data_IF_895914852971
#
_entry.id   IF_895914852971
#
_cell.length_a   1.000
_cell.length_b   1.000
_cell.length_c   1.000
_cell.angle_alpha   90.00
_cell.angle_beta   90.00
_cell.angle_gamma   90.00
#
_symmetry.space_group_name_H-M   'P 1'
#
loop_
_entity.id
_entity.type
_entity.pdbx_description
1 polymer ?
#
# COMPACT_ATOMS: atom_id res chain seq x y z
N UNK A 1 -1.51 7.54 -42.17
CA UNK A 1 -1.86 6.71 -41.01
C UNK A 1 -0.99 5.63 -39.77
N UNK A 2 0.39 6.03 -40.42
CA UNK A 2 1.42 5.48 -39.27
C UNK A 2 1.11 6.75 -37.68
N UNK A 3 1.67 7.85 -38.23
CA UNK A 3 2.06 8.72 -37.62
C UNK A 3 0.49 8.96 -37.21
N UNK A 4 -0.54 8.66 -37.32
CA UNK A 4 -2.51 9.10 -36.41
C UNK A 4 -1.77 7.57 -35.33
N UNK A 5 -1.38 6.30 -35.69
CA UNK A 5 -1.48 5.82 -34.60
C UNK A 5 -0.58 5.48 -33.49
N UNK A 6 0.95 6.40 -33.78
CA UNK A 6 2.13 6.81 -32.72
C UNK A 6 1.11 8.10 -31.92
N UNK A 7 0.81 9.00 -32.78
CA UNK A 7 -0.11 9.88 -32.16
C UNK A 7 -0.72 9.24 -30.80
N UNK A 8 -1.79 8.24 -31.28
CA UNK A 8 -3.20 8.19 -30.24
C UNK A 8 -2.25 7.23 -28.91
N UNK A 9 -0.51 6.22 -29.71
CA UNK A 9 -0.30 5.59 -29.09
C UNK A 9 0.25 6.58 -27.78
N UNK A 10 0.43 7.87 -27.40
CA UNK A 10 1.06 8.73 -26.97
C UNK A 10 -0.09 9.11 -25.88
N UNK A 11 -1.01 9.87 -26.99
CA UNK A 11 -2.37 10.53 -26.11
C UNK A 11 -3.21 9.72 -25.11
N UNK A 12 -3.07 8.27 -25.14
CA UNK A 12 -4.27 7.75 -23.99
C UNK A 12 -3.59 7.52 -22.78
N UNK A 13 -2.25 6.80 -23.03
CA UNK A 13 -1.46 7.58 -21.82
C UNK A 13 -1.70 8.34 -20.87
N UNK A 14 -0.56 9.47 -21.65
CA UNK A 14 -1.12 11.32 -21.17
C UNK A 14 -2.80 11.62 -21.01
N UNK A 15 -3.86 10.83 -21.22
CA UNK A 15 -5.24 10.69 -20.78
C UNK A 15 -5.56 10.55 -19.55
N UNK A 16 -5.11 9.25 -19.29
CA UNK A 16 -5.57 8.78 -18.29
C UNK A 16 -4.96 9.16 -16.75
N UNK A 17 -3.60 9.71 -17.09
CA UNK A 17 -2.29 9.28 -15.90
C UNK A 17 -2.20 11.21 -15.14
N UNK A 18 -3.96 12.29 -15.94
CA UNK A 18 -3.42 13.21 -15.32
C UNK A 18 -4.56 13.49 -13.92
N UNK A 19 -5.06 12.80 -13.32
CA UNK A 19 -5.86 12.65 -12.22
C UNK A 19 -6.25 11.53 -11.62
N UNK A 20 -5.42 11.45 -9.82
CA UNK A 20 -6.22 10.10 -9.20
C UNK A 20 -6.89 9.18 -9.50
N UNK A 21 -6.63 8.04 -10.02
CA UNK A 21 -8.27 7.03 -10.49
C UNK A 21 -8.07 6.02 -9.97
N UNK A 22 -8.19 5.87 -8.00
CA UNK A 22 -8.13 4.56 -6.91
C UNK A 22 -9.58 4.28 -7.23
N UNK A 23 -9.37 3.01 -6.84
CA UNK A 23 -10.61 2.12 -7.15
C UNK A 23 -11.56 2.48 -6.12
N UNK A 24 -13.36 2.65 -6.95
CA UNK A 24 -14.45 2.95 -6.01
C UNK A 24 -14.49 4.53 -5.85
N UNK A 25 -13.46 5.66 -6.42
CA UNK A 25 -13.47 7.11 -6.67
C UNK A 25 -14.83 7.13 -8.30
N UNK A 26 -15.54 8.25 -7.83
CA UNK A 26 -15.67 8.95 -8.82
C UNK A 26 -15.30 9.18 -10.20
N UNK A 27 -13.79 9.53 -10.34
CA UNK A 27 -12.82 9.75 -11.05
C UNK A 27 -12.27 8.20 -12.00
N UNK A 28 -12.60 7.05 -11.08
CA UNK A 28 -12.29 6.05 -11.75
C UNK A 28 -13.36 5.44 -12.60
N UNK A 29 -14.95 5.88 -11.79
CA UNK A 29 -15.75 5.77 -12.61
C UNK A 29 -16.09 6.31 -14.22
N UNK A 30 -15.72 7.62 -13.71
CA UNK A 30 -15.50 8.51 -15.15
C UNK A 30 -14.45 8.41 -16.47
N UNK A 31 -13.69 7.50 -15.87
CA UNK A 31 -12.41 6.39 -16.80
C UNK A 31 -13.24 4.96 -17.15
N UNK A 32 -14.00 4.66 -16.17
CA UNK A 32 -14.55 3.35 -16.99
C UNK A 32 -15.52 3.92 -18.00
N UNK A 33 -16.57 4.94 -18.05
CA UNK A 33 -17.60 5.55 -18.91
C UNK A 33 -16.30 5.76 -20.09
N UNK A 34 -15.47 6.72 -19.55
CA UNK A 34 -14.82 6.90 -20.87
C UNK A 34 -14.64 5.86 -21.90
N UNK A 35 -13.11 4.76 -21.51
CA UNK A 35 -13.18 3.23 -21.94
C UNK A 35 -14.38 3.00 -22.66
N UNK A 36 -15.49 3.17 -22.18
CA UNK A 36 -16.78 2.37 -22.34
C UNK A 36 -16.74 2.95 -23.96
N UNK A 37 -16.94 4.26 -23.85
CA UNK A 37 -17.33 5.00 -24.93
C UNK A 37 -16.59 4.69 -25.88
N UNK A 38 -15.04 4.75 -25.47
CA UNK A 38 -13.95 4.18 -26.59
C UNK A 38 -13.53 2.74 -27.57
N UNK A 39 -14.53 1.79 -26.50
CA UNK A 39 -14.72 0.70 -27.03
C UNK A 39 -16.06 0.65 -27.99
N UNK A 40 -17.02 1.30 -27.95
CA UNK A 40 -17.86 1.06 -28.66
C UNK A 40 -17.49 2.04 -29.64
N UNK A 41 -16.46 3.37 -29.76
CA UNK A 41 -16.29 3.73 -30.94
C UNK A 41 -15.56 3.05 -31.73
N UNK A 42 -14.78 2.25 -30.97
CA UNK A 42 -13.60 1.40 -31.95
C UNK A 42 -14.28 0.13 -32.48
N UNK A 43 -15.56 0.19 -32.45
CA UNK A 43 -16.53 -0.73 -33.27
C UNK A 43 -16.71 -2.24 -32.39
N UNK A 44 -16.54 -2.48 -30.87
CA UNK A 44 -17.23 -3.54 -30.15
C UNK A 44 -18.75 -3.30 -30.46
N UNK A 45 -18.82 -5.07 -31.11
CA UNK A 45 -20.70 -4.79 -30.19
C UNK A 45 -21.43 -4.85 -29.55
N UNK A 46 -20.23 -5.03 -28.34
CA UNK A 46 -21.33 -4.23 -26.91
C UNK A 46 -20.05 -3.99 -25.96
N UNK A 47 -20.49 -3.08 -25.21
CA UNK A 47 -19.34 -2.56 -24.12
C UNK A 47 -20.11 -2.07 -22.41
N UNK A 48 -20.44 -3.07 -21.98
CA UNK A 48 -20.88 -2.89 -20.76
C UNK A 48 -20.69 -2.61 -19.20
N UNK A 49 -20.48 -1.81 -18.55
CA UNK A 49 -20.12 -1.43 -17.05
C UNK A 49 -21.26 -2.33 -15.87
N UNK A 50 -20.04 -3.57 -15.59
CA UNK A 50 -20.40 -4.60 -14.49
C UNK A 50 -20.10 -3.78 -13.38
N UNK A 51 -20.79 -3.87 -12.28
CA UNK A 51 -20.40 -3.48 -10.64
C UNK A 51 -20.74 -4.78 -9.58
N UNK A 52 -20.17 -3.96 -8.79
CA UNK A 52 -20.61 -4.86 -7.54
C UNK A 52 -19.81 -4.35 -6.52
N UNK A 53 -20.89 -4.14 -5.21
CA UNK A 53 -20.70 -3.53 -3.59
C UNK A 53 -18.84 -4.36 -3.09
N UNK A 54 -18.42 -4.18 -3.15
CA UNK A 54 -17.27 -4.88 -2.84
C UNK A 54 -16.49 -4.38 -1.52
N UNK A 55 -15.97 -4.58 -0.76
CA UNK A 55 -15.01 -4.21 0.28
C UNK A 55 -13.52 -3.38 0.23
N UNK A 56 -13.87 -1.62 0.41
CA UNK A 56 -12.69 -1.55 -0.04
C UNK A 56 -12.06 -0.55 1.32
N UNK A 57 -10.79 -0.14 1.37
CA UNK A 57 -10.60 0.52 2.62
C UNK A 57 -9.47 1.63 2.04
N UNK A 58 -10.03 2.99 3.01
CA UNK A 58 -9.07 4.40 2.67
C UNK A 58 -8.73 4.69 4.15
N UNK A 59 -7.60 5.71 3.96
CA UNK A 59 -7.36 6.41 5.23
C UNK A 59 -7.97 7.65 5.34
N UNK A 60 -8.34 7.73 6.60
CA UNK A 60 -9.05 8.98 7.33
C UNK A 60 -8.42 10.02 6.98
N UNK A 61 -8.86 10.92 6.17
CA UNK A 61 -8.02 12.02 5.98
C UNK A 61 -8.54 13.41 6.98
N UNK A 62 -9.50 13.36 8.00
CA UNK A 62 -9.71 13.83 9.11
C UNK A 62 -8.27 13.63 10.42
N UNK A 63 -7.58 12.71 9.99
CA UNK A 63 -6.63 11.77 11.27
C UNK A 63 -6.08 10.66 10.79
N UNK A 64 -4.60 11.67 9.87
CA UNK A 64 -3.74 10.72 9.09
C UNK A 64 -2.77 10.03 9.57
N UNK A 65 -2.37 9.09 8.92
CA UNK A 65 -1.99 7.68 9.78
C UNK A 65 -0.08 8.24 9.87
N UNK A 66 0.54 7.59 10.65
CA UNK A 66 2.00 8.25 10.55
C UNK A 66 2.52 7.18 11.71
N UNK A 67 4.17 7.30 11.98
CA UNK A 67 5.12 6.45 12.85
C UNK A 67 5.26 7.52 13.33
N UNK A 68 5.45 7.05 14.97
CA UNK A 68 6.69 8.39 15.72
C UNK A 68 7.53 7.48 16.15
N UNK A 69 8.48 7.97 16.99
CA UNK A 69 9.20 7.34 17.96
C UNK A 69 9.24 8.68 18.97
N UNK A 70 8.75 7.71 20.46
CA UNK A 70 8.04 8.15 21.27
C UNK A 70 9.39 8.09 22.43
N UNK A 71 9.87 9.38 23.57
CA UNK A 71 10.58 9.00 24.60
C UNK A 71 10.33 8.21 25.86
N UNK A 72 10.59 8.06 26.90
CA UNK A 72 10.06 7.54 28.18
C UNK A 72 9.31 8.59 28.99
N UNK A 73 9.20 9.31 28.70
CA UNK A 73 7.82 10.60 29.02
C UNK A 73 6.56 10.40 27.88
N UNK A 74 6.43 9.72 26.67
CA UNK A 74 5.82 9.47 25.74
C UNK A 74 5.33 10.87 25.40
N UNK A 75 6.75 11.45 25.00
CA UNK A 75 6.77 12.66 24.15
C UNK A 75 7.01 11.83 22.50
N UNK A 76 7.21 12.62 21.58
CA UNK A 76 6.58 12.33 20.06
C UNK A 76 8.16 13.15 19.86
N UNK A 77 9.21 12.37 19.79
CA UNK A 77 10.33 12.91 19.22
C UNK A 77 11.22 12.91 17.26
N UNK A 78 10.40 11.97 17.12
CA UNK A 78 10.37 11.79 15.19
C UNK A 78 8.76 11.42 14.69
N UNK A 79 8.35 11.73 13.97
CA UNK A 79 7.70 11.25 12.96
C UNK A 79 7.62 11.43 11.40
N UNK A 80 6.98 10.45 11.03
CA UNK A 80 6.68 9.82 9.27
C UNK A 80 6.10 11.14 8.86
N UNK A 81 6.56 11.24 7.53
CA UNK A 81 6.04 12.16 6.67
C UNK A 81 4.71 11.87 6.59
N UNK A 82 3.36 12.38 6.31
CA UNK A 82 1.96 12.05 6.05
C UNK A 82 1.53 12.05 4.89
N UNK A 83 2.51 12.67 3.85
CA UNK A 83 1.73 12.59 2.71
C UNK A 83 3.62 12.89 1.54
N UNK A 84 3.61 11.84 0.46
CA UNK A 84 4.61 12.33 -0.22
C UNK A 84 4.63 14.16 -1.15
N UNK A 85 6.17 14.04 -0.98
CA UNK A 85 6.21 15.46 -1.96
C UNK A 85 5.20 15.70 -3.56
N UNK A 86 4.20 16.03 -3.62
CA UNK A 86 3.81 16.19 -4.90
C UNK A 86 4.34 16.11 -6.23
N UNK A 87 4.50 15.28 -7.04
CA UNK A 87 5.84 15.27 -8.70
C UNK A 87 5.10 17.06 -9.43
N UNK A 88 6.26 17.13 -9.97
CA UNK A 88 6.49 18.54 -10.63
C UNK A 88 5.24 18.23 -11.92
N UNK A 89 4.41 19.34 -11.71
CA UNK A 89 3.45 19.65 -12.83
C UNK A 89 2.10 19.07 -11.88
N UNK A 90 2.00 18.52 -10.99
CA UNK A 90 0.88 17.69 -10.18
C UNK A 90 0.59 18.46 -8.82
N UNK A 91 1.80 19.77 -8.22
CA UNK A 91 1.31 20.43 -7.43
C UNK A 91 -0.13 21.01 -7.04
N UNK A 92 -1.22 21.17 -7.77
CA UNK A 92 -2.63 22.01 -7.95
C UNK A 92 -3.40 20.20 -7.22
N UNK A 93 -3.04 19.06 -7.33
CA UNK A 93 -3.86 18.18 -7.49
C UNK A 93 -4.03 17.36 -5.99
N UNK A 94 -5.44 17.52 -5.73
CA UNK A 94 -5.81 17.35 -4.19
C UNK A 94 -6.22 15.68 -3.86
N UNK A 95 -6.65 15.21 -4.43
CA UNK A 95 -7.37 13.74 -4.71
C UNK A 95 -6.09 12.66 -4.25
N UNK A 96 -4.72 13.41 -4.36
CA UNK A 96 -4.08 11.93 -3.76
C UNK A 96 -3.68 11.40 -2.65
N UNK A 97 -4.78 9.96 -2.14
CA UNK A 97 -4.59 9.24 -0.87
C UNK A 97 -3.18 9.59 -0.73
N UNK A 98 -3.17 9.71 0.83
CA UNK A 98 -1.42 9.93 1.66
C UNK A 98 -1.38 8.09 1.46
N UNK A 99 -0.05 8.00 1.58
CA UNK A 99 0.29 6.56 2.00
C UNK A 99 -0.51 5.83 3.13
N UNK A 100 -0.86 4.36 2.36
CA UNK A 100 -1.40 3.63 3.89
C UNK A 100 -1.19 2.05 3.03
N UNK A 101 -1.27 0.97 4.04
CA UNK A 101 -1.56 -0.10 3.34
C UNK A 101 -3.50 -0.75 3.42
N UNK A 102 -3.81 -0.78 2.44
CA UNK A 102 -5.00 -0.68 2.48
C UNK A 102 -5.77 -2.46 3.09
N UNK A 103 -6.57 -2.47 3.87
CA UNK A 103 -7.44 -3.29 5.02
C UNK A 103 -6.37 -3.62 6.23
N UNK A 104 -5.48 -2.62 6.34
CA UNK A 104 -4.56 -2.54 8.03
C UNK A 104 -5.71 -2.30 8.92
N UNK A 105 -5.76 -3.62 9.91
CA UNK A 105 -5.99 -2.84 11.42
C UNK A 105 -6.00 -1.67 11.90
N UNK A 106 -7.44 -1.09 13.03
CA UNK A 106 -6.94 0.18 13.15
C UNK A 106 -6.43 -0.20 14.46
N UNK A 107 -5.99 1.20 15.07
CA UNK A 107 -4.59 0.84 16.47
C UNK A 107 -3.72 1.98 16.24
N UNK A 108 -3.48 2.10 17.36
CA UNK A 108 -1.65 3.14 17.54
C UNK A 108 -1.37 1.88 18.43
N UNK A 109 -0.39 1.27 18.62
CA UNK A 109 0.23 0.43 19.34
C UNK A 109 1.50 1.17 19.61
N UNK A 110 2.41 1.18 20.92
CA UNK A 110 3.58 1.36 21.05
C UNK A 110 4.30 0.41 21.85
N UNK A 111 5.30 0.14 21.35
CA UNK A 111 6.16 -0.85 21.72
C UNK A 111 7.54 -0.86 20.70
N UNK A 112 8.63 -1.48 21.41
CA UNK A 112 9.78 -1.78 20.83
C UNK A 112 9.79 -2.46 19.47
N UNK A 113 10.72 -1.97 18.22
CA UNK A 113 11.14 -2.12 17.48
C UNK A 113 12.40 -3.12 17.35
N UNK A 114 11.44 -4.06 16.18
CA UNK A 114 13.16 -4.87 15.58
C UNK A 114 12.54 -5.20 14.47
N UNK A 115 13.70 -4.77 13.75
CA UNK A 115 14.15 -5.31 12.74
C UNK A 115 14.21 -6.50 12.46
N UNK A 116 13.18 -7.49 10.85
CA UNK A 116 12.94 -8.43 10.71
C UNK A 116 13.12 -8.48 9.00
N UNK A 117 14.18 -8.03 8.76
CA UNK A 117 14.63 -8.41 7.01
C UNK A 117 13.35 -8.13 5.66
N UNK A 118 13.10 -9.33 5.20
CA UNK A 118 12.09 -9.38 4.22
C UNK A 118 10.55 -9.61 5.19
N UNK A 119 10.95 -10.07 6.16
CA UNK A 119 9.92 -10.47 7.17
C UNK A 119 9.23 -11.75 6.89
N UNK A 120 10.27 -12.75 5.82
CA UNK A 120 9.92 -14.24 5.43
C UNK A 120 10.11 -15.53 6.56
N UNK A 121 9.10 -16.47 6.38
CA UNK A 121 8.96 -17.56 7.26
C UNK A 121 10.71 -17.71 7.54
N UNK A 122 11.74 -17.36 6.58
CA UNK A 122 12.96 -17.83 7.36
C UNK A 122 13.55 -16.56 8.07
N UNK A 123 13.12 -15.32 7.65
CA UNK A 123 13.85 -14.20 8.69
C UNK A 123 13.08 -14.66 10.10
N UNK A 124 11.96 -14.94 10.60
CA UNK A 124 11.26 -14.91 11.73
C UNK A 124 11.88 -16.33 12.50
N UNK A 125 12.19 -17.50 11.48
CA UNK A 125 12.75 -18.62 12.11
C UNK A 125 14.48 -18.22 12.43
N UNK A 126 15.46 -17.42 11.86
CA UNK A 126 16.15 -17.00 12.16
C UNK A 126 16.71 -15.98 12.89
N UNK A 127 15.71 -15.12 13.74
CA UNK A 127 15.37 -14.64 14.63
C UNK A 127 15.02 -14.76 16.05
N UNK A 128 14.31 -15.76 16.08
CA UNK A 128 13.58 -16.41 17.26
C UNK A 128 14.60 -17.55 17.63
N UNK A 129 15.58 -18.37 16.76
CA UNK A 129 16.11 -19.76 17.19
C UNK A 129 17.95 -19.19 16.97
N UNK A 130 18.32 -18.10 15.66
CA UNK A 130 19.48 -18.04 16.01
C UNK A 130 20.01 -16.63 16.69
N UNK A 131 19.31 -16.14 16.81
CA UNK A 131 19.27 -14.72 17.32
C UNK A 131 18.97 -14.42 18.97
N UNK A 132 17.55 -15.02 18.93
CA UNK A 132 16.86 -15.68 20.55
C UNK A 132 16.00 -14.21 20.85
N UNK A 133 15.55 -13.20 19.36
CA UNK A 133 14.65 -12.48 19.38
C UNK A 133 13.06 -12.76 19.54
N UNK A 134 12.57 -12.15 20.08
CA UNK A 134 11.24 -12.42 20.63
C UNK A 134 9.99 -11.17 20.25
N UNK A 135 9.43 -11.41 19.03
CA UNK A 135 8.46 -10.45 18.17
C UNK A 135 7.67 -10.30 19.16
N UNK A 136 6.96 -11.13 20.05
CA UNK A 136 5.93 -10.83 20.62
C UNK A 136 5.26 -9.90 21.40
N UNK A 137 4.12 -9.17 20.90
CA UNK A 137 4.27 -7.55 21.72
C UNK A 137 5.11 -6.52 20.74
N UNK A 138 5.97 -6.81 19.71
CA UNK A 138 7.00 -5.58 19.33
C UNK A 138 5.85 -5.33 18.39
N UNK A 139 6.52 -4.22 17.62
CA UNK A 139 6.17 -3.53 16.33
C UNK A 139 7.19 -4.14 15.41
N UNK A 140 7.27 -4.77 14.48
CA UNK A 140 7.92 -4.89 13.69
C UNK A 140 8.43 -4.44 12.02
N UNK A 141 9.72 -4.16 11.93
CA UNK A 141 10.04 -3.39 10.74
C UNK A 141 10.83 -4.30 9.44
N UNK A 142 10.26 -4.22 8.18
CA UNK A 142 10.43 -4.85 7.58
C UNK A 142 10.77 -4.31 5.74
N UNK A 143 11.57 -4.12 5.48
CA UNK A 143 11.85 -3.93 4.06
C UNK A 143 10.37 -4.89 3.00
N UNK A 144 10.41 -4.03 1.79
CA UNK A 144 9.42 -4.35 1.35
C UNK A 144 10.24 -5.81 0.04
N UNK A 145 9.92 -6.65 -1.10
CA UNK A 145 10.48 -7.20 -2.12
C UNK A 145 10.50 -8.77 -1.33
N UNK A 146 11.10 -9.80 -2.01
CA UNK A 146 10.92 -11.39 -2.12
C UNK A 146 9.66 -12.12 -2.39
N UNK A 147 8.71 -11.63 -1.07
CA UNK A 147 7.51 -12.05 -0.73
C UNK A 147 6.06 -11.30 -0.92
N UNK A 148 5.09 -11.22 -1.68
CA UNK A 148 4.11 -10.69 -1.05
C UNK A 148 3.51 -9.95 0.27
N UNK A 149 3.38 -8.77 0.20
CA UNK A 149 3.15 -8.28 1.39
C UNK A 149 2.07 -8.51 2.37
N UNK A 150 1.32 -9.05 2.07
CA UNK A 150 0.10 -9.74 2.56
C UNK A 150 0.35 -10.73 3.64
N UNK A 151 1.60 -11.38 2.82
CA UNK A 151 2.44 -12.90 3.12
C UNK A 151 3.34 -12.46 4.98
N UNK A 152 3.96 -11.36 4.46
CA UNK A 152 4.89 -10.58 5.61
C UNK A 152 4.15 -9.87 6.49
N UNK A 153 2.72 -9.82 6.35
CA UNK A 153 1.98 -9.07 7.90
C UNK A 153 1.33 -10.67 8.52
N UNK A 154 0.90 -11.31 7.45
CA UNK A 154 1.16 -12.81 8.04
C UNK A 154 1.63 -13.37 8.75
N UNK A 155 3.06 -13.64 8.26
CA UNK A 155 3.86 -14.30 9.61
C UNK A 155 4.48 -12.99 10.31
N UNK A 156 4.28 -11.88 10.49
CA UNK A 156 4.21 -11.03 11.42
C UNK A 156 3.23 -11.02 13.10
N UNK A 157 2.01 -11.40 12.31
CA UNK A 157 0.79 -11.90 13.21
C UNK A 157 1.14 -13.58 13.64
N UNK A 158 1.91 -14.42 13.00
CA UNK A 158 2.36 -15.54 13.52
C UNK A 158 3.06 -15.05 14.55
N UNK A 159 3.92 -14.64 14.24
CA UNK A 159 5.15 -14.28 15.58
C UNK A 159 5.06 -13.52 16.62
N UNK A 160 3.45 -12.45 16.82
CA UNK A 160 3.15 -12.43 17.79
C UNK A 160 3.42 -10.60 17.74
N UNK A 161 3.51 -10.16 16.95
CA UNK A 161 4.08 -8.66 16.55
C UNK A 161 2.99 -8.04 16.78
N UNK A 162 2.70 -6.62 17.23
CA UNK A 162 1.62 -5.92 17.46
C UNK A 162 1.30 -5.01 16.49
N UNK A 163 1.96 -4.47 15.89
CA UNK A 163 2.13 -4.01 14.19
C UNK A 163 3.35 -4.00 13.74
N UNK A 164 3.05 -3.67 12.31
CA UNK A 164 4.04 -3.82 10.92
C UNK A 164 4.19 -2.21 10.26
N UNK A 165 5.51 -2.17 10.71
CA UNK A 165 6.11 -0.77 9.25
C UNK A 165 6.65 -1.89 8.32
N UNK A 166 6.08 -1.25 6.95
CA UNK A 166 7.14 -1.47 5.72
C UNK A 166 7.70 -0.40 5.01
N UNK A 167 8.46 -0.37 4.46
CA UNK A 167 9.74 0.24 3.67
C UNK A 167 10.00 -0.15 2.16
N UNK A 168 10.60 0.89 1.90
CA UNK A 168 10.84 0.18 0.31
C UNK A 168 12.95 0.57 0.46
N UNK A 169 13.19 -0.29 1.23
CA UNK A 169 15.06 -0.13 0.66
C UNK A 169 15.75 0.26 -0.52
N UNK A 170 16.14 1.16 -0.30
CA UNK A 170 17.11 1.48 -1.82
C UNK A 170 17.99 0.32 -1.92
N UNK A 171 18.48 -0.34 -1.79
CA UNK A 171 19.36 -1.73 -2.05
C UNK A 171 18.39 -2.35 -2.80
N UNK A 172 17.02 -2.52 -2.88
CA UNK A 172 15.68 -3.10 -3.43
C UNK A 172 15.33 -2.33 -4.75
N UNK A 173 15.32 -0.97 -4.15
CA UNK A 173 14.51 0.06 -5.23
C UNK A 173 15.00 1.02 -5.83
N UNK A 174 16.72 1.07 -5.90
CA UNK A 174 17.36 1.88 -6.21
C UNK A 174 18.27 1.53 -7.39
N UNK A 175 18.57 1.72 -8.74
CA UNK A 175 19.64 1.48 -9.45
C UNK A 175 20.78 1.77 -9.53
N UNK A 176 21.65 1.67 -9.09
CA UNK A 176 23.04 2.02 -9.66
C UNK A 176 23.75 2.73 -9.97
N UNK A 177 23.92 4.40 -9.62
CA UNK A 177 24.49 5.84 -10.61
C UNK A 177 22.87 6.39 -11.08
N UNK A 178 21.79 6.15 -10.82
CA UNK A 178 20.58 6.66 -11.42
C UNK A 178 19.89 7.54 -10.12
N UNK A 179 20.04 9.39 -10.93
CA UNK A 179 19.45 10.01 -9.91
C UNK A 179 17.70 9.65 -9.56
N UNK A 180 17.13 10.18 -8.00
CA UNK A 180 16.22 9.65 -8.02
C UNK A 180 14.96 11.13 -8.83
N UNK A 181 14.01 10.27 -8.99
CA UNK A 181 12.34 11.20 -9.68
C UNK A 181 13.23 12.70 -8.98
N UNK A 182 12.60 14.00 -9.40
CA UNK A 182 12.20 14.25 -11.21
C UNK A 182 13.42 14.07 -11.91
N UNK A 183 14.79 14.18 -11.50
CA UNK A 183 15.86 13.86 -12.55
C UNK A 183 16.06 12.80 -12.57
N UNK A 184 15.89 11.98 -12.68
CA UNK A 184 16.27 10.16 -13.29
C UNK A 184 14.75 9.85 -12.61
N UNK A 185 14.85 8.24 -12.84
CA UNK A 185 13.82 7.28 -12.66
C UNK A 185 14.26 6.62 -11.17
N UNK A 186 15.10 6.59 -10.24
CA UNK A 186 15.09 6.30 -8.94
C UNK A 186 14.17 6.32 -8.05
N UNK A 187 13.50 5.82 -7.06
CA UNK A 187 12.56 6.11 -5.93
C UNK A 187 13.01 7.18 -5.40
N UNK A 188 12.12 8.15 -5.09
CA UNK A 188 12.61 8.83 -4.14
C UNK A 188 12.47 8.72 -2.37
N UNK A 189 13.58 9.50 -1.66
CA UNK A 189 13.33 8.89 -0.40
C UNK A 189 12.36 9.46 0.50
N UNK A 190 11.08 10.43 0.21
CA UNK A 190 9.69 10.22 0.47
C UNK A 190 9.37 9.69 0.37
N UNK A 191 9.10 8.88 -1.03
CA UNK A 191 8.27 8.36 -1.92
C UNK A 191 7.58 6.81 -1.43
N UNK A 192 6.86 6.30 -1.47
CA UNK A 192 5.98 5.46 -0.72
C UNK A 192 5.27 4.30 -1.12
N UNK A 193 5.67 3.13 -1.22
CA UNK A 193 4.81 2.07 -1.73
C UNK A 193 3.64 1.76 -0.99
N UNK A 194 2.74 2.12 -1.94
CA UNK A 194 0.81 1.87 -1.44
C UNK A 194 0.80 0.10 -1.83
N UNK A 195 -0.49 -0.51 -1.23
CA UNK A 195 -0.37 -1.73 -1.70
C UNK A 195 -1.36 -2.11 -0.81
N UNK A 196 -2.59 -3.02 -0.72
CA UNK A 196 -3.01 -4.06 0.15
C UNK A 196 -1.95 -5.26 0.98
N UNK A 197 -3.11 -5.47 2.21
CA UNK A 197 -1.87 -6.55 2.95
C UNK A 197 -3.02 -7.57 3.21
N UNK A 198 -3.81 -7.62 2.31
CA UNK A 198 -4.90 -8.71 2.45
C UNK A 198 -4.32 -10.09 2.00
N UNK A 199 -4.61 -11.36 2.88
CA UNK A 199 -4.50 -12.74 2.47
C UNK A 199 -5.30 -13.42 2.14
N UNK A 200 -6.10 -13.57 0.58
CA UNK A 200 -7.09 -13.82 -0.05
C UNK A 200 -7.19 -15.12 -0.58
N UNK A 201 -5.86 -15.69 -0.70
CA UNK A 201 -5.65 -16.80 -1.24
C UNK A 201 -6.74 -17.80 -2.53
N UNK A 202 -6.99 -16.73 -3.24
CA UNK A 202 -7.79 -16.22 -4.38
C UNK A 202 -9.48 -16.06 -4.02
N UNK A 203 -9.93 -15.97 -2.65
CA UNK A 203 -11.17 -15.44 -2.36
C UNK A 203 -12.41 -14.39 -3.42
N UNK A 204 -11.52 -13.64 -3.22
CA UNK A 204 -12.08 -12.75 -4.06
C UNK A 204 -12.64 -11.08 -2.99
N UNK A 205 -14.00 -10.51 -2.99
CA UNK A 205 -13.63 -9.77 -2.14
C UNK A 205 -14.22 -10.51 -0.98
N UNK A 206 -13.44 -9.65 0.25
CA UNK A 206 -12.93 -10.34 1.65
C UNK A 206 -14.66 -10.87 2.35
N UNK A 207 -15.89 -10.09 2.01
CA UNK A 207 -17.16 -10.42 2.21
C UNK A 207 -17.92 -11.60 1.98
N UNK A 208 -18.04 -11.73 0.72
CA UNK A 208 -17.99 -12.86 -0.50
C UNK A 208 -17.64 -13.72 -0.98
N UNK A 209 -16.65 -14.32 -0.32
CA UNK A 209 -15.76 -15.32 -0.56
C UNK A 209 -16.73 -16.53 -2.07
N UNK A 210 -16.47 -16.56 -2.92
CA UNK A 210 -17.32 -17.32 -3.75
C UNK A 210 -18.33 -17.30 -4.53
N UNK A 211 -19.03 -16.05 -4.13
CA UNK A 211 -20.06 -15.46 -4.58
C UNK A 211 -20.08 -14.02 -5.00
N UNK A 212 -21.06 -13.52 -5.94
CA UNK A 212 -20.71 -12.20 -6.82
C UNK A 212 -21.38 -11.28 -5.47
N UNK A 213 -20.34 -10.28 -5.52
CA UNK A 213 -21.23 -8.87 -4.37
C UNK A 213 -21.96 -8.29 -5.09
N UNK A 214 -23.14 -8.52 -5.33
CA UNK A 214 -24.23 -8.16 -5.58
C UNK A 214 -25.36 -7.21 -4.61
N UNK A 215 -26.14 -6.70 -4.99
CA UNK A 215 -27.14 -5.69 -3.82
C UNK A 215 -27.66 -6.38 -2.81
N UNK A 216 -28.28 -8.08 -3.37
CA UNK A 216 -28.76 -9.04 -2.43
C UNK A 216 -27.68 -9.53 -2.09
N UNK A 217 -26.82 -9.55 -2.65
CA UNK A 217 -25.48 -11.32 -1.43
C UNK A 217 -25.51 -10.93 0.03
N UNK A 218 -25.64 -12.22 0.66
CA UNK A 218 -25.10 -11.96 1.59
C UNK A 218 -23.70 -11.82 2.45
N UNK A 219 -23.22 -11.22 2.92
CA UNK A 219 -22.07 -10.65 3.36
C UNK A 219 -21.47 -11.15 4.82
N UNK A 220 -20.35 -11.46 5.28
CA UNK A 220 -19.61 -11.48 6.38
C UNK A 220 -19.90 -10.56 6.85
N UNK A 221 -19.78 -10.11 8.45
CA UNK A 221 -19.35 -9.24 9.32
C UNK A 221 -17.89 -8.92 8.81
N UNK A 222 -17.87 -7.47 8.99
CA UNK A 222 -16.19 -6.47 8.67
C UNK A 222 -15.50 -7.28 9.24
N UNK A 223 -15.26 -7.88 10.53
CA UNK A 223 -14.32 -8.39 11.02
C UNK A 223 -14.12 -9.69 11.06
N UNK A 224 -14.89 -10.84 10.42
CA UNK A 224 -14.92 -12.03 10.02
C UNK A 224 -14.19 -12.21 8.71
N UNK A 225 -14.18 -10.94 8.15
CA UNK A 225 -14.16 -10.60 6.25
C UNK A 225 -12.37 -11.82 6.03
N UNK A 226 -12.56 -12.49 4.81
CA UNK A 226 -11.57 -13.28 4.35
C UNK A 226 -10.02 -13.05 4.81
N UNK A 227 -9.16 -13.33 5.28
CA UNK A 227 -7.46 -12.36 4.92
C UNK A 227 -7.07 -11.09 5.42
N UNK A 228 -8.37 -10.33 6.35
CA UNK A 228 -7.67 -9.27 6.98
C UNK A 228 -7.38 -9.22 8.39
N UNK A 229 -6.32 -8.78 8.16
CA UNK A 229 -5.28 -8.39 8.97
C UNK A 229 -5.46 -7.98 10.73
N UNK A 230 -4.86 -8.46 11.60
CA UNK A 230 -5.56 -7.92 12.74
C UNK A 230 -4.77 -7.05 13.65
N UNK A 231 -3.32 -6.72 13.02
CA UNK A 231 -2.28 -5.57 13.42
C UNK A 231 -2.56 -4.36 12.48
N UNK A 232 -2.13 -2.89 13.20
CA UNK A 232 -1.59 -1.90 12.33
C UNK A 232 -0.62 -2.10 11.20
N UNK A 233 -0.63 -1.90 10.19
CA UNK A 233 0.29 -1.91 8.96
C UNK A 233 0.54 -0.43 8.06
N UNK A 234 1.57 -0.42 8.23
CA UNK A 234 1.73 1.41 7.62
C UNK A 234 2.91 1.42 6.82
N UNK A 235 3.13 1.66 5.77
CA UNK A 235 4.39 2.33 4.38
C UNK A 235 4.88 3.38 5.19
N UNK A 236 6.24 2.97 4.99
CA UNK A 236 6.71 4.70 5.18
C UNK A 236 8.06 4.77 4.00
N UNK A 237 8.69 5.90 3.48
CA UNK A 237 9.63 6.12 2.47
C UNK A 237 10.85 5.88 3.25
N UNK A 238 11.90 5.16 2.63
CA UNK A 238 13.17 5.15 2.40
C UNK A 238 14.13 5.81 3.75
N UNK A 239 14.05 7.23 3.70
CA UNK A 239 14.56 8.61 4.35
C UNK A 239 14.04 8.58 6.05
N UNK A 240 12.90 8.03 6.17
CA UNK A 240 11.95 7.71 7.19
C UNK A 240 12.50 6.69 7.89
N UNK A 241 12.24 5.51 6.86
CA UNK A 241 13.20 4.26 7.90
C UNK A 241 14.23 4.33 8.47
N UNK A 242 15.29 5.40 7.36
CA UNK A 242 16.56 5.18 8.12
C UNK A 242 16.95 5.73 9.81
N UNK A 243 15.76 6.76 9.60
CA UNK A 243 15.40 7.65 10.89
C UNK A 243 15.12 6.46 12.56
N UNK A 244 14.49 5.61 11.62
CA UNK A 244 13.98 4.10 12.34
C UNK A 244 14.73 3.26 12.65
N UNK A 245 15.45 3.23 11.42
CA UNK A 245 16.38 2.31 11.71
C UNK A 245 18.09 2.42 12.08
N UNK A 246 17.99 3.52 12.42
CA UNK A 246 19.30 4.36 12.88
C UNK A 246 19.72 4.01 14.73
N UNK A 247 18.65 4.02 15.00
CA UNK A 247 18.78 3.30 16.97
C UNK A 247 17.89 2.49 17.21
N UNK A 248 17.75 1.28 16.22
CA UNK A 248 17.54 -0.03 16.85
C UNK A 248 18.67 -0.57 17.35
N UNK A 249 18.55 -0.78 18.39
CA UNK A 249 19.46 -1.84 19.20
C UNK A 249 19.87 -3.14 19.07
#
# INVERSE_FOLDING_TARGET
>A
PQHKVVQSFLERPLSFTRLPHVAGTEQNLHLARRIQTQWKEFGLDTAELVSYDVLLSYPNQSAPNYVAITDEHGNEIFNTSLFEVPPPGYENVSEVLPPYNAFSAQGVPTADLVYINYGRAEDFFKLEREMGINCTGKIVIARYGKIFRGNKVKNAILAGAKGMILYSDPVDYCAPGVSPYPDGWNLPGGAVQRGNVLNLNGAGDPLTPGYPAKEYTFRYDTDEGVGIPKIPVHPIGYHDAEMLLRYID
#
